data_IF_758636963955
#
_entry.id   IF_758636963955
#
_cell.length_a   1.000
_cell.length_b   1.000
_cell.length_c   1.000
_cell.angle_alpha   90.00
_cell.angle_beta   90.00
_cell.angle_gamma   90.00
#
_symmetry.space_group_name_H-M   'P 1'
#
loop_
_entity.id
_entity.type
_entity.pdbx_description
1 polymer ?
#
# COMPACT_ATOMS: atom_id res chain seq x y z
N UNK A 1 -78.25 -17.16 -12.11
CA UNK A 1 -78.18 -16.62 -13.39
C UNK A 1 -76.87 -17.01 -13.55
N UNK A 2 -76.28 -17.97 -14.66
CA UNK A 2 -74.72 -17.69 -15.19
C UNK A 2 -74.38 -16.88 -15.97
N UNK A 3 -73.31 -16.43 -16.05
CA UNK A 3 -72.44 -15.33 -17.16
C UNK A 3 -70.95 -15.71 -17.08
N UNK A 4 -70.18 -16.37 -17.35
CA UNK A 4 -68.97 -16.47 -18.22
C UNK A 4 -68.74 -16.07 -19.42
N UNK A 5 -68.03 -15.14 -20.55
CA UNK A 5 -66.71 -15.34 -20.07
C UNK A 5 -65.94 -14.07 -20.55
N UNK A 6 -64.03 -14.55 -20.51
CA UNK A 6 -63.20 -13.97 -21.47
C UNK A 6 -62.94 -12.59 -21.65
N UNK A 7 -61.84 -11.94 -20.78
CA UNK A 7 -60.67 -11.58 -22.27
C UNK A 7 -59.72 -10.76 -21.84
N UNK A 8 -58.56 -11.32 -22.34
CA UNK A 8 -57.15 -9.75 -22.23
C UNK A 8 -56.09 -9.59 -21.09
N UNK A 9 -55.16 -10.24 -21.18
CA UNK A 9 -53.92 -9.65 -21.33
C UNK A 9 -52.89 -10.30 -21.79
N UNK A 10 -52.30 -9.98 -22.54
CA UNK A 10 -50.72 -10.85 -23.47
C UNK A 10 -49.34 -9.84 -22.65
N UNK A 11 -48.69 -10.72 -23.39
CA UNK A 11 -47.32 -10.73 -23.11
C UNK A 11 -46.27 -10.27 -21.78
N UNK A 12 -45.18 -10.49 -21.21
CA UNK A 12 -44.10 -11.05 -22.08
C UNK A 12 -43.11 -11.87 -21.55
N UNK A 13 -43.16 -13.26 -22.07
CA UNK A 13 -42.01 -13.94 -21.76
C UNK A 13 -40.73 -13.00 -21.42
N UNK A 14 -39.77 -13.27 -20.09
CA UNK A 14 -38.78 -12.37 -19.70
C UNK A 14 -37.64 -12.63 -20.82
N UNK A 15 -36.83 -12.21 -21.22
CA UNK A 15 -35.70 -12.82 -21.91
C UNK A 15 -34.58 -12.48 -20.32
N UNK A 16 -34.09 -13.69 -19.91
CA UNK A 16 -33.09 -13.17 -19.27
C UNK A 16 -31.83 -13.60 -19.51
N UNK A 17 -31.12 -12.22 -20.35
CA UNK A 17 -29.99 -12.50 -21.29
C UNK A 17 -28.65 -12.26 -19.73
N UNK A 18 -28.01 -13.37 -19.60
CA UNK A 18 -27.12 -13.26 -18.68
C UNK A 18 -25.67 -12.64 -19.57
N UNK A 19 -25.64 -11.62 -19.07
CA UNK A 19 -24.50 -11.25 -19.39
C UNK A 19 -23.57 -11.23 -18.39
N UNK A 20 -22.64 -12.36 -18.47
CA UNK A 20 -21.30 -12.85 -18.00
C UNK A 20 -20.43 -11.23 -17.55
N UNK A 21 -20.90 -10.69 -16.29
CA UNK A 21 -19.86 -9.57 -15.98
C UNK A 21 -18.52 -9.85 -15.43
N UNK A 22 -17.57 -9.56 -16.45
CA UNK A 22 -16.23 -10.50 -15.91
C UNK A 22 -15.85 -9.49 -14.64
N UNK A 23 -16.12 -9.72 -12.71
CA UNK A 23 -15.72 -8.66 -12.27
C UNK A 23 -14.23 -9.33 -11.82
N UNK A 24 -13.20 -8.21 -12.31
CA UNK A 24 -11.88 -8.44 -11.82
C UNK A 24 -12.24 -8.14 -10.47
N UNK A 25 -11.53 -9.17 -9.86
CA UNK A 25 -11.57 -9.02 -8.18
C UNK A 25 -10.12 -8.23 -7.93
N UNK A 26 -10.10 -6.94 -7.50
CA UNK A 26 -9.00 -6.40 -6.91
C UNK A 26 -8.57 -6.94 -5.36
N UNK A 27 -7.58 -8.08 -5.29
CA UNK A 27 -7.19 -8.75 -4.30
C UNK A 27 -6.53 -7.18 -3.50
N UNK A 28 -7.44 -7.47 -2.07
CA UNK A 28 -6.50 -6.41 -0.79
C UNK A 28 -5.14 -7.00 -0.69
N UNK A 29 -4.35 -6.01 0.27
CA UNK A 29 -3.08 -6.64 0.39
C UNK A 29 -3.51 -7.35 1.41
N UNK A 30 -2.49 -8.38 1.85
CA UNK A 30 -1.92 -9.72 2.30
C UNK A 30 -1.74 -9.34 3.15
N UNK A 31 -1.77 -9.77 4.56
CA UNK A 31 -0.41 -9.81 5.99
C UNK A 31 0.21 -10.89 5.21
N UNK A 32 2.05 -10.75 5.68
CA UNK A 32 2.83 -11.31 5.42
C UNK A 32 3.09 -13.01 6.08
N UNK A 33 3.10 -14.17 5.00
CA UNK A 33 2.60 -15.27 5.13
C UNK A 33 4.16 -15.62 6.46
N UNK A 34 3.66 -16.95 6.99
CA UNK A 34 5.02 -17.59 7.96
C UNK A 34 6.23 -17.37 7.56
N UNK A 35 6.11 -17.86 6.14
CA UNK A 35 7.36 -18.39 5.36
C UNK A 35 8.60 -16.97 4.68
N UNK A 36 7.23 -15.96 4.67
CA UNK A 36 8.25 -14.93 4.14
C UNK A 36 8.41 -14.12 5.66
N UNK A 37 8.05 -14.03 6.88
CA UNK A 37 8.18 -13.26 8.57
C UNK A 37 9.44 -14.14 8.41
N UNK A 38 9.44 -15.51 8.51
CA UNK A 38 10.83 -16.17 8.77
C UNK A 38 11.58 -16.15 8.16
N UNK A 39 11.96 -15.84 6.14
CA UNK A 39 12.73 -15.53 5.43
C UNK A 39 13.34 -14.19 6.19
N UNK A 40 12.53 -12.96 6.50
CA UNK A 40 12.95 -11.94 6.73
C UNK A 40 13.41 -12.02 8.14
N UNK A 41 13.06 -12.37 8.89
CA UNK A 41 13.90 -12.65 10.82
C UNK A 41 14.57 -13.02 10.91
N UNK A 42 15.50 -14.11 9.13
CA UNK A 42 16.37 -14.76 9.64
C UNK A 42 17.89 -13.35 8.89
N UNK A 43 17.47 -12.83 8.38
CA UNK A 43 18.26 -11.57 7.81
C UNK A 43 18.77 -10.69 9.40
N UNK A 44 18.02 -10.64 10.31
CA UNK A 44 19.03 -10.36 11.70
C UNK A 44 19.67 -10.80 12.25
N UNK A 45 19.71 -12.35 11.73
CA UNK A 45 21.15 -13.38 12.24
C UNK A 45 21.98 -13.47 11.27
N UNK A 46 22.14 -12.47 10.07
CA UNK A 46 23.12 -12.73 8.80
C UNK A 46 23.53 -11.50 8.81
N UNK A 47 23.23 -10.27 8.91
CA UNK A 47 23.72 -9.16 8.79
C UNK A 47 23.91 -8.17 10.08
N UNK A 48 25.31 -7.26 10.11
CA UNK A 48 25.42 -6.58 11.29
C UNK A 48 24.30 -5.40 11.40
N UNK A 49 22.96 -5.67 12.16
CA UNK A 49 22.13 -4.69 12.16
C UNK A 49 21.88 -3.97 13.40
N UNK A 50 23.51 -4.28 14.14
CA UNK A 50 24.11 -3.11 15.37
C UNK A 50 24.95 -2.56 15.07
N UNK A 51 25.56 -2.76 14.04
CA UNK A 51 25.96 -1.89 13.20
C UNK A 51 25.57 -0.37 12.57
N UNK A 52 25.69 0.81 13.57
CA UNK A 52 24.79 2.30 13.20
C UNK A 52 26.23 2.97 12.99
N UNK A 53 26.92 2.80 12.27
CA UNK A 53 27.47 3.76 11.40
C UNK A 53 27.08 4.96 10.70
N UNK A 54 26.35 3.89 9.64
CA UNK A 54 26.15 4.78 8.29
C UNK A 54 24.66 6.02 9.21
N UNK A 55 24.14 5.66 10.42
CA UNK A 55 23.34 6.75 10.73
C UNK A 55 23.93 7.65 11.05
N UNK A 56 24.98 7.17 12.04
CA UNK A 56 25.72 8.67 12.37
C UNK A 56 26.59 9.72 11.46
N UNK A 57 26.97 8.57 10.42
CA UNK A 57 27.64 9.56 9.03
C UNK A 57 26.04 9.74 8.36
N UNK A 58 24.71 9.57 8.16
CA UNK A 58 23.87 10.15 7.56
C UNK A 58 23.36 11.35 8.64
N UNK A 59 23.48 11.59 9.76
CA UNK A 59 23.21 12.54 10.79
C UNK A 59 24.59 14.13 10.55
N UNK A 60 25.53 13.00 10.06
CA UNK A 60 26.96 13.95 10.35
C UNK A 60 26.71 15.43 9.20
N UNK A 61 26.86 16.66 10.20
CA UNK A 61 27.23 17.46 9.09
C UNK A 61 25.29 18.21 9.21
N UNK A 62 24.30 18.13 9.56
CA UNK A 62 23.31 18.31 9.48
C UNK A 62 23.25 20.27 9.88
N UNK A 63 22.81 20.71 9.26
CA UNK A 63 22.53 22.11 8.60
C UNK A 63 20.86 22.89 9.52
N UNK A 64 20.32 22.22 8.52
CA UNK A 64 18.44 22.51 8.37
C UNK A 64 17.89 21.28 7.62
N UNK A 65 16.45 20.97 8.40
CA UNK A 65 15.65 19.99 7.15
C UNK A 65 15.04 21.03 6.13
N UNK A 66 14.53 20.43 5.56
CA UNK A 66 14.02 20.63 4.44
C UNK A 66 12.52 21.12 5.20
N UNK A 67 11.91 21.83 4.49
CA UNK A 67 10.42 22.62 4.73
C UNK A 67 9.16 21.74 4.43
N UNK A 68 8.46 20.89 5.45
CA UNK A 68 7.57 20.31 5.35
C UNK A 68 6.33 20.71 4.14
N UNK A 69 6.76 21.48 3.40
CA UNK A 69 5.74 21.63 2.18
C UNK A 69 5.53 20.98 1.18
N UNK A 70 4.79 20.50 0.49
CA UNK A 70 4.75 19.71 -0.41
C UNK A 70 5.22 20.87 -1.78
N UNK A 71 5.79 20.42 -2.47
CA UNK A 71 6.35 20.81 -3.92
C UNK A 71 5.41 20.49 -4.80
N UNK A 72 4.90 21.62 -5.45
CA UNK A 72 3.90 21.47 -6.88
C UNK A 72 4.54 22.09 -8.00
N UNK A 73 3.78 21.64 -8.99
CA UNK A 73 4.38 22.26 -10.37
C UNK A 73 2.84 22.68 -10.98
N UNK A 74 3.42 24.02 -11.54
CA UNK A 74 2.81 24.89 -12.40
C UNK A 74 0.85 24.83 -12.32
N UNK A 75 0.95 23.07 -12.54
CA UNK A 75 -0.52 22.58 -13.11
C UNK A 75 -1.20 22.27 -11.40
N UNK A 76 -0.35 22.43 -10.56
CA UNK A 76 -1.09 21.98 -9.11
C UNK A 76 -0.42 20.92 -8.78
N UNK A 77 -0.21 19.96 -9.89
CA UNK A 77 0.49 18.21 -9.54
C UNK A 77 1.58 18.14 -8.70
N UNK A 78 1.34 17.21 -7.84
CA UNK A 78 2.57 16.91 -6.41
C UNK A 78 3.58 16.38 -7.49
N UNK A 79 4.73 17.16 -7.24
CA UNK A 79 6.33 17.05 -7.34
C UNK A 79 6.98 15.79 -6.82
N UNK A 80 6.81 17.10 -5.28
CA UNK A 80 7.43 16.05 -4.34
C UNK A 80 6.62 16.08 -3.17
N UNK A 81 6.54 15.24 -1.97
CA UNK A 81 5.95 15.25 -0.69
C UNK A 81 7.01 15.25 0.54
N UNK A 82 7.73 15.82 1.22
CA UNK A 82 8.49 15.29 1.93
C UNK A 82 7.45 14.35 3.15
N UNK A 83 6.32 14.17 3.42
CA UNK A 83 5.28 13.82 4.34
C UNK A 83 5.42 12.31 3.92
N UNK A 84 5.51 12.01 2.33
CA UNK A 84 5.01 10.54 1.94
C UNK A 84 5.46 9.39 2.38
N UNK A 85 6.80 9.48 2.78
CA UNK A 85 7.20 8.60 3.45
C UNK A 85 7.07 8.48 5.49
N UNK A 86 6.21 9.65 5.92
CA UNK A 86 6.53 9.60 7.17
C UNK A 86 6.14 8.68 8.35
N UNK A 87 5.65 7.27 7.97
CA UNK A 87 5.87 5.70 8.50
C UNK A 87 7.03 5.34 8.91
N UNK A 88 8.43 5.47 7.75
CA UNK A 88 9.17 5.26 8.51
C UNK A 88 9.92 5.73 9.46
N UNK A 89 9.71 5.42 11.04
CA UNK A 89 10.85 6.14 11.18
C UNK A 89 12.17 5.41 11.79
N UNK A 90 13.07 6.32 12.13
CA UNK A 90 14.50 5.44 12.40
C UNK A 90 14.59 4.81 13.62
N UNK A 91 15.25 3.81 13.52
CA UNK A 91 15.24 2.93 15.37
C UNK A 91 14.27 1.97 15.16
N UNK A 92 12.97 2.24 14.65
CA UNK A 92 11.65 1.10 14.42
C UNK A 92 11.79 0.07 14.03
N UNK A 93 11.59 -1.31 14.06
CA UNK A 93 11.80 -2.64 13.93
C UNK A 93 10.97 -2.48 12.35
N UNK A 94 11.55 -3.28 11.26
CA UNK A 94 10.71 -3.61 10.19
C UNK A 94 9.55 -4.41 10.61
N UNK A 95 8.66 -3.65 9.54
CA UNK A 95 7.52 -4.40 9.83
C UNK A 95 7.74 -5.76 8.97
N UNK A 96 6.85 -7.07 9.40
CA UNK A 96 6.78 -8.42 8.80
C UNK A 96 6.90 -7.84 7.26
N UNK A 97 6.09 -7.69 6.73
CA UNK A 97 5.99 -7.33 5.06
C UNK A 97 7.05 -6.62 4.48
N UNK A 98 7.97 -6.26 5.18
CA UNK A 98 9.11 -5.72 4.47
C UNK A 98 10.40 -6.25 5.12
N UNK A 99 11.20 -6.48 4.21
CA UNK A 99 12.64 -6.93 4.19
C UNK A 99 13.95 -5.57 5.48
N UNK A 100 14.49 -6.49 6.34
CA UNK A 100 14.91 -5.91 7.77
C UNK A 100 16.16 -4.97 6.82
N UNK A 101 16.27 -5.44 6.02
CA UNK A 101 17.46 -4.66 5.35
C UNK A 101 17.23 -3.15 4.49
N UNK A 102 16.27 -3.92 3.36
CA UNK A 102 15.38 -2.55 2.89
C UNK A 102 14.72 -1.39 3.81
N UNK A 103 14.27 -1.97 5.32
CA UNK A 103 13.57 -1.15 6.19
C UNK A 103 14.39 -0.12 6.76
N UNK A 104 16.03 -0.84 7.06
CA UNK A 104 17.26 0.07 7.64
C UNK A 104 17.62 0.75 6.40
N UNK A 105 17.50 0.87 5.01
CA UNK A 105 17.73 1.71 4.12
C UNK A 105 17.24 2.92 3.62
N UNK A 106 15.77 2.30 4.10
CA UNK A 106 14.66 3.28 3.58
C UNK A 106 14.79 4.09 4.94
N UNK A 107 15.61 4.01 6.27
CA UNK A 107 15.28 4.95 7.56
C UNK A 107 16.10 5.86 6.80
N UNK A 108 17.59 5.54 6.17
CA UNK A 108 18.73 6.18 6.28
C UNK A 108 18.22 7.66 5.43
N UNK A 109 17.52 6.47 3.99
CA UNK A 109 17.53 7.80 2.83
C UNK A 109 16.27 8.61 3.83
N UNK A 110 15.76 8.95 4.51
CA UNK A 110 14.68 9.70 4.91
C UNK A 110 15.13 10.98 5.74
N UNK A 111 16.30 11.11 5.63
CA UNK A 111 17.34 11.99 6.71
C UNK A 111 17.97 13.43 6.22
N UNK A 112 16.80 14.00 4.88
CA UNK A 112 16.63 14.36 3.54
C UNK A 112 16.31 15.62 4.24
#
# INVERSE_FOLDING_TARGET
>A
MKLTPLARSLALAGLLSTASLSVFAHEAQKDAAPATKQANDALYQQLPFDNKSDFEDAHKGFIAALPDAVIKGESGNVIWDPKQYAFIKEGEKAPDTVNPSLWRQSQLNRHG
#
